data_IF_796593349450
#
_entry.id   IF_796593349450
#
_cell.length_a   1.000
_cell.length_b   1.000
_cell.length_c   1.000
_cell.angle_alpha   90.00
_cell.angle_beta   90.00
_cell.angle_gamma   90.00
#
_symmetry.space_group_name_H-M   'P 1'
#
loop_
_entity.id
_entity.type
_entity.pdbx_description
1 polymer ?
#
# COMPACT_ATOMS: atom_id res chain seq x y z
N UNK A 1 -2.60 -13.92 16.07
CA UNK A 1 -2.65 -12.62 16.40
C UNK A 1 -1.88 -12.34 17.76
N UNK A 2 -1.66 -13.02 19.21
CA UNK A 2 -0.64 -12.57 19.89
C UNK A 2 -1.66 -11.28 20.86
N UNK A 3 -3.23 -11.72 20.53
CA UNK A 3 -3.75 -10.76 21.47
C UNK A 3 -5.25 -11.74 22.01
N UNK A 4 -5.51 -11.34 22.98
CA UNK A 4 -6.84 -12.08 23.73
C UNK A 4 -7.76 -10.55 23.31
N UNK A 5 -9.20 -10.66 23.25
CA UNK A 5 -10.07 -9.54 22.56
C UNK A 5 -11.05 -9.73 24.53
N UNK A 6 -11.29 -9.28 24.96
CA UNK A 6 -11.61 -8.62 26.40
C UNK A 6 -12.88 -8.28 26.30
N UNK A 7 -13.16 -7.35 25.20
CA UNK A 7 -14.82 -6.32 25.02
C UNK A 7 -14.89 -6.30 23.58
N UNK A 8 -15.90 -6.13 23.20
CA UNK A 8 -16.42 -5.57 21.59
C UNK A 8 -17.56 -4.53 22.00
N UNK A 9 -17.13 -3.16 21.46
CA UNK A 9 -18.23 -2.15 21.64
C UNK A 9 -18.95 -1.77 20.37
N UNK A 10 -19.99 -1.85 19.99
CA UNK A 10 -20.83 -1.29 18.94
C UNK A 10 -21.68 0.37 18.98
N UNK A 11 -21.02 1.06 18.22
CA UNK A 11 -21.44 2.52 18.65
C UNK A 11 -22.31 2.99 17.46
N UNK A 12 -22.81 4.36 17.43
CA UNK A 12 -23.63 5.03 16.67
C UNK A 12 -22.34 5.79 15.77
N UNK A 13 -22.53 5.95 14.25
CA UNK A 13 -21.61 6.55 13.66
C UNK A 13 -21.05 7.95 13.72
N UNK A 14 -21.89 8.08 14.66
CA UNK A 14 -21.39 9.78 15.19
C UNK A 14 -20.87 9.99 16.52
N UNK A 15 -20.61 8.49 16.57
CA UNK A 15 -19.39 8.13 17.91
C UNK A 15 -17.83 8.11 17.32
N UNK A 16 -17.33 9.17 17.23
CA UNK A 16 -15.78 9.00 16.90
C UNK A 16 -14.29 8.75 17.74
N UNK A 17 -13.87 7.63 17.97
CA UNK A 17 -12.55 7.64 18.77
C UNK A 17 -11.28 8.40 17.75
N UNK A 18 -10.49 9.17 18.21
CA UNK A 18 -9.02 9.95 17.94
C UNK A 18 -7.96 8.81 17.81
N UNK A 19 -7.32 8.37 17.09
CA UNK A 19 -6.33 7.59 16.70
C UNK A 19 -5.01 8.61 16.12
N UNK A 20 -4.15 8.84 17.44
CA UNK A 20 -3.31 9.87 17.44
C UNK A 20 -1.96 9.75 16.44
N UNK A 21 -1.60 8.53 16.26
CA UNK A 21 -0.42 7.87 15.64
C UNK A 21 -0.80 7.27 14.18
N UNK A 22 -1.75 7.70 13.86
CA UNK A 22 -2.24 7.49 12.54
C UNK A 22 -3.04 8.42 12.06
N UNK A 23 -3.12 9.55 12.77
CA UNK A 23 -3.54 11.01 12.66
C UNK A 23 -5.17 11.12 11.99
N UNK A 24 -6.03 9.68 11.94
CA UNK A 24 -7.40 9.31 11.76
C UNK A 24 -8.93 8.98 13.07
N UNK A 25 -9.38 8.79 12.47
CA UNK A 25 -10.53 8.39 13.42
C UNK A 25 -10.98 7.04 13.21
N UNK A 26 -11.49 6.18 14.49
CA UNK A 26 -12.38 5.12 14.06
C UNK A 26 -13.72 5.01 14.69
N UNK A 27 -14.26 4.46 14.54
CA UNK A 27 -15.84 4.41 14.24
C UNK A 27 -16.68 3.29 14.61
N UNK A 28 -17.63 3.05 14.92
CA UNK A 28 -18.65 1.91 14.76
C UNK A 28 -18.85 0.79 15.71
N UNK A 29 -17.32 0.32 15.21
CA UNK A 29 -16.77 -1.03 16.46
C UNK A 29 -15.72 -0.63 17.01
N UNK A 30 -15.66 -1.21 18.28
CA UNK A 30 -14.33 -0.85 19.40
C UNK A 30 -13.92 -2.04 19.72
N UNK A 31 -13.10 -2.48 19.96
CA UNK A 31 -12.50 -3.59 21.14
C UNK A 31 -11.79 -3.58 21.82
N UNK A 32 -11.56 -3.95 22.72
CA UNK A 32 -10.42 -3.84 23.86
C UNK A 32 -9.65 -5.04 23.64
N UNK A 33 -8.75 -5.09 23.64
CA UNK A 33 -7.53 -6.25 23.28
C UNK A 33 -6.67 -6.16 24.57
N UNK A 34 -6.36 -7.47 25.21
CA UNK A 34 -5.29 -7.75 25.97
C UNK A 34 -4.49 -8.13 25.26
N UNK A 35 -2.86 -7.33 24.76
CA UNK A 35 -1.88 -8.28 24.30
C UNK A 35 -1.60 -9.32 25.20
N UNK A 36 -1.14 -10.44 23.98
CA UNK A 36 -0.41 -11.43 24.45
C UNK A 36 0.84 -11.91 23.90
N UNK A 37 1.83 -11.03 23.68
CA UNK A 37 2.76 -10.73 22.88
C UNK A 37 2.69 -9.84 21.99
N UNK A 38 1.72 -9.33 21.08
CA UNK A 38 1.54 -8.70 20.36
C UNK A 38 2.29 -7.16 21.20
N UNK A 39 2.59 -6.01 20.39
CA UNK A 39 3.12 -4.64 20.58
C UNK A 39 1.98 -4.16 20.05
N UNK A 40 1.20 -3.26 20.99
CA UNK A 40 0.59 -1.18 20.13
C UNK A 40 1.02 -1.34 19.12
N UNK A 41 0.85 -0.44 17.97
CA UNK A 41 1.11 0.27 16.48
C UNK A 41 0.63 1.47 16.91
N UNK A 42 -0.78 1.48 17.55
CA UNK A 42 -1.18 2.76 17.66
C UNK A 42 -2.28 2.56 18.53
N UNK A 43 -3.11 3.27 19.93
CA UNK A 43 -3.41 3.55 20.52
C UNK A 43 -5.00 4.52 20.38
N UNK A 44 -6.16 4.06 20.80
CA UNK A 44 -7.34 4.93 21.31
C UNK A 44 -6.67 6.18 21.76
N UNK A 45 -7.13 7.22 21.52
CA UNK A 45 -6.97 8.46 22.26
C UNK A 45 -7.84 8.98 23.20
N UNK A 46 -8.85 8.91 23.57
CA UNK A 46 -10.14 9.30 24.65
C UNK A 46 -10.71 8.36 25.17
N UNK A 47 -11.31 8.90 26.53
CA UNK A 47 -12.16 7.86 27.03
C UNK A 47 -11.77 6.76 27.49
N UNK A 48 -12.86 5.98 27.47
CA UNK A 48 -12.96 4.28 28.32
C UNK A 48 -12.03 3.87 27.73
N UNK A 49 -11.17 4.09 26.51
CA UNK A 49 -10.19 3.57 25.40
C UNK A 49 -9.27 4.09 25.43
N UNK A 50 -8.65 4.83 26.03
CA UNK A 50 -8.16 6.17 26.03
C UNK A 50 -6.33 5.19 26.49
N UNK A 51 -5.19 5.27 25.82
CA UNK A 51 -4.12 4.50 25.87
C UNK A 51 -4.45 2.76 25.44
N UNK A 52 -5.50 2.04 25.25
CA UNK A 52 -5.67 0.72 24.77
C UNK A 52 -5.23 1.07 23.31
N UNK A 53 -5.04 -0.50 22.82
CA UNK A 53 -4.41 -0.61 21.70
C UNK A 53 -5.71 -0.48 20.66
N UNK A 54 -5.19 0.35 19.40
CA UNK A 54 -6.49 0.67 17.86
C UNK A 54 -5.73 -0.29 17.33
N UNK A 55 -4.74 -0.81 17.31
CA UNK A 55 -3.82 -1.50 15.76
C UNK A 55 -2.54 -2.33 17.16
N UNK A 56 -2.30 -3.53 16.37
CA UNK A 56 -1.49 -4.04 17.57
C UNK A 56 -0.44 -5.11 16.30
N UNK A 57 0.54 -5.32 16.21
CA UNK A 57 1.31 -6.43 16.04
C UNK A 57 2.03 -7.65 16.43
N UNK A 58 1.98 -8.31 15.90
CA UNK A 58 2.66 -9.43 16.75
C UNK A 58 3.55 -10.07 15.76
N UNK A 59 4.99 -10.39 16.03
CA UNK A 59 5.98 -10.97 15.56
C UNK A 59 5.61 -12.62 15.38
N UNK A 60 5.85 -13.89 14.69
CA UNK A 60 5.53 -14.84 14.99
C UNK A 60 6.22 -16.13 13.97
N UNK A 61 7.54 -16.59 14.20
CA UNK A 61 8.00 -17.48 13.47
C UNK A 61 8.67 -16.28 12.55
N UNK A 62 8.96 -16.80 11.06
CA UNK A 62 9.79 -15.40 10.13
C UNK A 62 8.53 -14.49 9.94
N UNK A 63 7.43 -14.36 10.06
CA UNK A 63 6.03 -13.67 9.87
C UNK A 63 6.02 -12.64 11.09
N UNK A 64 5.15 -11.90 10.52
CA UNK A 64 4.29 -10.29 11.08
C UNK A 64 2.82 -11.12 11.31
N UNK A 65 1.58 -10.04 12.25
CA UNK A 65 0.49 -10.43 11.93
C UNK A 65 -0.02 -9.15 12.95
N UNK A 66 -0.61 -8.64 11.81
CA UNK A 66 -1.43 -7.11 12.16
C UNK A 66 -2.95 -7.15 12.52
N UNK A 67 -3.42 -6.13 13.80
CA UNK A 67 -4.70 -6.47 13.95
C UNK A 67 -5.22 -5.18 14.03
N UNK A 68 -5.89 -4.48 13.23
CA UNK A 68 -7.12 -3.49 13.69
C UNK A 68 -8.25 -3.73 14.17
N UNK A 69 -8.37 -3.07 15.50
CA UNK A 69 -9.30 -3.87 16.52
C UNK A 69 -10.39 -3.01 16.08
N UNK A 70 -10.89 -2.16 15.14
CA UNK A 70 -11.75 -0.91 15.38
C UNK A 70 -11.87 -1.12 13.47
N UNK A 71 -13.59 -0.01 13.28
CA UNK A 71 -13.46 0.35 11.67
C UNK A 71 -12.41 1.96 12.00
N UNK A 72 -11.28 1.93 11.42
CA UNK A 72 -10.36 2.98 10.97
C UNK A 72 -11.12 3.64 9.73
N UNK A 73 -11.48 5.07 9.60
CA UNK A 73 -11.58 5.78 8.39
C UNK A 73 -10.18 5.55 7.42
N UNK A 74 -10.71 5.91 5.97
CA UNK A 74 -9.75 5.33 4.68
C UNK A 74 -8.32 6.19 4.80
N UNK A 75 -8.49 7.58 5.56
CA UNK A 75 -6.83 7.82 5.64
C UNK A 75 -5.94 6.77 6.63
N UNK A 76 -6.84 6.40 7.52
CA UNK A 76 -6.14 5.23 9.00
C UNK A 76 -5.72 3.90 8.60
N UNK A 77 -6.65 2.86 7.93
CA UNK A 77 -6.42 2.26 6.80
C UNK A 77 -5.43 2.15 6.02
N UNK A 78 -5.40 3.17 4.68
CA UNK A 78 -4.22 3.49 4.06
C UNK A 78 -2.60 3.77 4.70
N UNK A 79 -2.88 4.51 5.74
CA UNK A 79 -1.21 4.36 6.80
C UNK A 79 -1.21 3.13 7.34
N UNK A 80 -2.09 2.21 7.79
CA UNK A 80 -1.44 0.71 8.47
C UNK A 80 -0.86 -0.15 7.12
N UNK A 81 -1.69 0.43 6.09
CA UNK A 81 -1.50 -0.77 5.21
C UNK A 81 0.07 -0.06 4.36
N UNK A 82 0.23 1.40 4.36
CA UNK A 82 1.38 1.65 3.68
C UNK A 82 2.38 1.40 4.42
N UNK A 83 2.09 1.40 6.11
CA UNK A 83 3.38 0.66 7.07
C UNK A 83 3.41 -0.70 6.76
N UNK A 84 2.91 -1.63 6.35
CA UNK A 84 3.19 -2.95 6.56
C UNK A 84 4.18 -2.92 5.23
N UNK A 85 3.43 -2.65 3.99
CA UNK A 85 4.31 -2.47 2.76
C UNK A 85 5.93 -1.46 2.99
N UNK A 86 5.76 -0.69 3.17
CA UNK A 86 7.19 -0.08 3.98
C UNK A 86 7.89 -1.13 4.39
N UNK A 87 7.14 -1.66 5.26
CA UNK A 87 7.98 -2.73 5.87
C UNK A 87 9.15 -4.43 5.23
N UNK A 88 8.12 -3.98 3.87
CA UNK A 88 8.59 -4.90 3.06
C UNK A 88 8.86 -4.50 1.76
N UNK A 89 9.28 -3.34 1.46
CA UNK A 89 9.83 -2.79 0.43
C UNK A 89 8.45 -2.74 -1.21
N UNK A 90 7.71 -2.87 -0.94
CA UNK A 90 6.00 -2.98 -1.43
C UNK A 90 5.45 -1.86 -1.55
N UNK A 91 5.47 -0.56 -1.78
CA UNK A 91 4.68 0.54 -1.84
C UNK A 91 4.41 0.88 -3.41
N UNK A 92 5.36 0.29 -4.17
CA UNK A 92 5.19 1.09 -5.80
C UNK A 92 5.96 2.01 -6.29
N UNK A 93 5.86 2.30 -7.50
CA UNK A 93 6.55 3.26 -7.72
C UNK A 93 5.64 4.77 -8.35
N UNK A 94 4.51 4.46 -7.71
CA UNK A 94 3.62 5.62 -8.11
C UNK A 94 2.50 5.82 -6.80
N UNK A 95 2.96 4.77 -5.72
CA UNK A 95 2.18 5.02 -4.68
C UNK A 95 1.77 6.00 -3.79
N UNK A 96 2.38 7.00 -4.07
CA UNK A 96 1.93 8.83 -3.47
C UNK A 96 1.36 9.25 -4.34
N UNK A 97 0.71 8.40 -6.00
CA UNK A 97 -0.03 9.06 -6.38
C UNK A 97 -2.09 8.56 -6.56
N UNK A 98 -2.56 9.01 -5.68
CA UNK A 98 -4.10 8.38 -5.02
C UNK A 98 -4.66 8.70 -6.28
N UNK A 99 -4.66 9.42 -7.53
CA UNK A 99 -5.69 9.77 -8.92
C UNK A 99 -4.83 8.56 -9.64
N UNK A 100 -3.82 8.02 -9.68
CA UNK A 100 -2.90 6.66 -10.71
C UNK A 100 -3.16 6.19 -9.58
N UNK A 101 -4.07 4.83 -11.22
CA UNK A 101 -4.17 3.68 -10.57
C UNK A 101 -2.49 2.70 -11.19
N UNK A 102 -2.05 1.70 -10.65
CA UNK A 102 -1.46 0.88 -11.47
C UNK A 102 -1.55 -0.43 -11.41
N UNK A 103 -1.19 -1.18 -12.88
CA UNK A 103 -1.36 -3.03 -12.75
C UNK A 103 0.04 -3.40 -13.73
N UNK A 104 0.04 -4.49 -12.94
CA UNK A 104 1.39 -4.92 -13.70
C UNK A 104 0.94 -6.27 -14.14
N UNK A 105 1.24 -6.25 -15.09
CA UNK A 105 1.06 -7.90 -16.06
C UNK A 105 2.29 -8.46 -16.63
N UNK A 106 2.81 -9.96 -16.60
CA UNK A 106 3.81 -10.21 -17.33
C UNK A 106 3.35 -11.18 -18.44
N UNK A 107 3.71 -10.98 -19.80
CA UNK A 107 2.93 -11.97 -20.59
C UNK A 107 3.75 -12.78 -20.43
N UNK A 108 3.40 -14.33 -21.34
CA UNK A 108 4.16 -15.69 -21.72
C UNK A 108 5.51 -15.62 -21.91
N UNK A 109 5.99 -14.62 -23.23
CA UNK A 109 7.49 -14.70 -23.27
C UNK A 109 8.42 -13.29 -22.29
N UNK A 110 7.89 -12.88 -21.24
CA UNK A 110 8.61 -12.53 -20.23
C UNK A 110 8.40 -10.81 -20.33
N UNK A 111 7.66 -10.48 -21.69
CA UNK A 111 7.13 -9.19 -21.47
C UNK A 111 6.73 -8.37 -20.03
N UNK A 112 7.81 -7.26 -19.44
CA UNK A 112 6.56 -6.53 -18.66
C UNK A 112 5.55 -5.55 -19.04
N UNK A 113 4.40 -5.30 -18.60
CA UNK A 113 3.79 -4.07 -18.86
C UNK A 113 3.00 -3.30 -17.20
N UNK A 114 3.78 -2.25 -17.46
CA UNK A 114 3.00 -1.41 -16.41
C UNK A 114 1.70 -0.70 -16.93
N UNK A 115 0.74 -1.02 -16.90
CA UNK A 115 -0.64 0.01 -17.26
C UNK A 115 -0.73 0.93 -15.66
N UNK A 116 -0.98 2.37 -16.33
CA UNK A 116 -1.41 3.75 -15.55
C UNK A 116 -2.70 3.81 -16.37
N UNK A 117 -3.78 3.95 -15.36
CA UNK A 117 -5.01 4.23 -15.39
C UNK A 117 -4.85 6.05 -14.54
N UNK A 118 -5.27 6.80 -15.01
CA UNK A 118 -5.68 8.09 -14.19
C UNK A 118 -7.16 8.28 -14.02
N UNK A 119 -7.40 8.69 -13.14
CA UNK A 119 -9.28 8.29 -12.49
C UNK A 119 -9.51 10.00 -11.88
N UNK A 120 -8.69 10.85 -12.32
CA UNK A 120 -9.03 12.45 -12.41
C UNK A 120 -9.80 13.34 -13.56
N UNK A 121 -9.93 14.28 -13.60
CA UNK A 121 -10.42 15.22 -14.40
C UNK A 121 -8.91 16.40 -14.24
N UNK A 122 -7.58 15.85 -13.23
CA UNK A 122 -6.45 16.93 -13.77
C UNK A 122 -5.69 15.91 -14.19
N UNK A 123 -4.59 16.24 -15.22
CA UNK A 123 -3.53 16.12 -15.74
C UNK A 123 -2.57 15.14 -14.34
N UNK A 124 -2.39 13.84 -14.48
CA UNK A 124 -1.36 13.50 -13.75
C UNK A 124 0.11 13.35 -14.28
N UNK A 125 1.01 13.91 -13.32
CA UNK A 125 2.48 14.52 -13.65
C UNK A 125 3.35 13.39 -12.41
N UNK A 126 3.94 12.76 -13.75
CA UNK A 126 4.56 11.11 -13.11
C UNK A 126 5.89 11.74 -13.45
N UNK A 127 7.22 10.40 -12.75
CA UNK A 127 7.94 10.71 -13.06
C UNK A 127 8.73 9.33 -13.64
N UNK A 128 9.67 8.47 -14.78
CA UNK A 128 9.17 7.80 -15.33
C UNK A 128 10.14 7.08 -14.23
N UNK A 129 9.67 5.89 -14.02
CA UNK A 129 10.48 5.15 -12.92
C UNK A 129 11.42 3.96 -13.50
N UNK A 130 11.14 3.62 -14.58
CA UNK A 130 11.89 2.67 -15.82
C UNK A 130 11.68 3.10 -17.11
N UNK A 131 13.27 3.29 -17.79
CA UNK A 131 13.11 3.43 -19.44
C UNK A 131 11.94 2.43 -19.76
N UNK A 132 11.00 3.21 -20.88
CA UNK A 132 10.16 2.60 -21.00
C UNK A 132 8.84 2.84 -22.15
N UNK A 133 8.51 2.11 -23.42
CA UNK A 133 7.80 2.64 -24.34
C UNK A 133 6.57 2.63 -23.78
N UNK A 134 5.55 3.70 -24.68
CA UNK A 134 4.41 3.62 -24.32
C UNK A 134 3.99 3.04 -26.08
N UNK A 135 2.65 1.85 -25.61
CA UNK A 135 2.50 1.32 -26.79
C UNK A 135 1.31 1.69 -27.04
N UNK A 136 0.47 2.65 -26.29
CA UNK A 136 -0.39 3.88 -27.65
C UNK A 136 0.16 4.55 -28.05
N UNK A 137 0.91 5.22 -28.12
CA UNK A 137 1.78 6.43 -28.73
C UNK A 137 2.95 6.12 -29.31
N UNK A 138 3.67 5.14 -28.73
CA UNK A 138 4.62 4.56 -29.45
C UNK A 138 5.86 5.76 -29.22
N UNK A 139 5.78 6.09 -28.48
CA UNK A 139 7.09 7.38 -27.62
C UNK A 139 7.33 6.18 -26.51
N UNK A 140 9.03 6.66 -26.72
CA UNK A 140 10.11 5.76 -25.64
C UNK A 140 10.06 7.21 -24.71
N UNK A 141 9.79 6.95 -23.29
CA UNK A 141 10.50 8.01 -22.14
C UNK A 141 11.89 7.22 -21.44
N UNK A 142 12.41 7.76 -21.10
CA UNK A 142 13.49 7.76 -20.39
C UNK A 142 13.43 7.56 -19.06
N UNK A 143 13.94 6.88 -17.98
CA UNK A 143 14.20 6.77 -16.91
C UNK A 143 14.42 8.14 -15.82
N UNK A 144 13.59 8.61 -15.17
CA UNK A 144 13.64 10.06 -14.76
C UNK A 144 13.10 11.43 -15.66
N UNK A 145 12.64 11.02 -16.98
CA UNK A 145 11.92 11.90 -17.78
C UNK A 145 10.22 11.90 -17.02
N UNK A 146 9.99 13.23 -17.10
CA UNK A 146 8.32 13.32 -17.00
C UNK A 146 7.35 12.85 -17.95
N UNK A 147 6.60 11.74 -17.20
CA UNK A 147 5.25 11.26 -18.05
C UNK A 147 4.51 12.28 -17.19
N UNK A 148 3.19 12.19 -18.58
CA UNK A 148 1.88 13.24 -18.17
C UNK A 148 0.77 12.23 -18.97
N UNK A 149 0.15 11.81 -17.74
CA UNK A 149 -1.38 11.51 -18.68
C UNK A 149 -2.41 12.66 -18.49
N UNK A 150 -3.20 12.37 -19.58
CA UNK A 150 -3.96 13.47 -19.62
C UNK A 150 -5.27 13.41 -19.04
N UNK A 151 -6.13 14.19 -18.48
CA UNK A 151 -7.54 14.04 -17.70
C UNK A 151 -7.77 12.56 -18.29
N UNK A 152 -7.67 11.67 -17.11
CA UNK A 152 -8.49 10.23 -17.49
C UNK A 152 -7.54 9.41 -18.30
N UNK A 153 -6.60 10.00 -18.32
CA UNK A 153 -5.60 9.45 -19.44
C UNK A 153 -5.18 7.84 -19.36
N UNK A 154 -4.73 7.20 -20.00
CA UNK A 154 -4.14 5.79 -20.20
C UNK A 154 -2.93 5.75 -20.56
N UNK A 155 -1.83 5.22 -19.82
CA UNK A 155 -0.76 4.77 -20.56
C UNK A 155 -0.63 3.35 -20.62
N UNK A 156 -0.16 2.53 -21.32
CA UNK A 156 0.56 0.50 -21.63
C UNK A 156 2.40 1.06 -21.41
N UNK A 157 2.84 0.49 -20.65
CA UNK A 157 4.51 0.76 -20.53
C UNK A 157 4.94 -0.65 -20.59
N UNK A 158 5.56 -0.33 -21.90
CA UNK A 158 6.61 -1.76 -21.95
C UNK A 158 7.73 -1.59 -21.18
N UNK A 159 8.21 -2.44 -20.43
CA UNK A 159 9.61 -2.12 -19.85
C UNK A 159 10.60 -2.48 -20.75
N UNK A 160 11.99 -1.67 -20.73
CA UNK A 160 12.98 -2.31 -21.50
C UNK A 160 13.74 -2.87 -20.39
N UNK A 161 13.80 -4.47 -20.86
CA UNK A 161 14.71 -5.02 -20.24
C UNK A 161 16.22 -4.34 -20.26
N UNK A 162 16.53 -4.20 -19.37
CA UNK A 162 18.24 -4.03 -19.61
C UNK A 162 18.80 -5.39 -20.09
N UNK A 163 19.74 -5.14 -21.06
CA UNK A 163 20.31 -6.58 -21.15
C UNK A 163 20.60 -7.08 -20.44
N UNK A 164 20.40 -8.06 -20.04
CA UNK A 164 21.28 -9.13 -19.07
C UNK A 164 22.61 -8.65 -19.48
N UNK A 165 23.75 -9.09 -18.48
CA UNK A 165 25.13 -8.84 -18.27
C UNK A 165 25.52 -10.34 -19.40
N UNK A 166 26.40 -10.43 -20.50
CA UNK A 166 26.33 -11.54 -20.56
C UNK A 166 27.47 -12.51 -19.73
N UNK A 167 26.91 -13.00 -18.87
CA UNK A 167 28.59 -13.88 -18.31
C UNK A 167 27.55 -14.62 -16.93
N UNK A 168 26.08 -14.51 -16.62
CA UNK A 168 25.90 -15.37 -15.75
C UNK A 168 25.02 -16.66 -16.19
N UNK A 169 25.39 -18.06 -15.92
CA UNK A 169 24.95 -18.94 -16.35
C UNK A 169 23.46 -19.45 -16.02
N UNK A 170 23.08 -20.33 -16.71
CA UNK A 170 21.06 -20.68 -16.25
C UNK A 170 21.83 -22.09 -15.13
N UNK A 171 21.68 -21.79 -14.07
CA UNK A 171 21.63 -23.03 -13.05
C UNK A 171 20.23 -23.67 -12.95
N UNK A 172 19.95 -23.96 -14.20
CA UNK A 172 18.09 -24.69 -14.77
C UNK A 172 19.02 -25.43 -15.39
N UNK A 173 19.91 -26.06 -15.37
CA UNK A 173 20.50 -27.51 -15.62
C UNK A 173 21.43 -28.18 -14.66
N UNK A 174 20.42 -28.93 -13.89
CA UNK A 174 20.64 -30.57 -13.27
C UNK A 174 19.51 -30.91 -13.62
#
# INVERSE_FOLDING_TARGET
MGVRVDEWDALPPEFAQPVPELGTGARLVFEIVLPRGAVPVATYGTDFYAGTPAVTRHRYGDGEGWYVVTALDQPGVDEVVRRILTRHDLPGPYADRPAVETATRVAPDGTRLLFLLGHSPEPARLITHTTTTDLLTGKRVDQGEPLVLDPFGVAILQWMRRPRPSGTPDLRKK
#
